data_IF_060679660259
#
_entry.id   IF_060679660259
#
_cell.length_a   1.000
_cell.length_b   1.000
_cell.length_c   1.000
_cell.angle_alpha   90.00
_cell.angle_beta   90.00
_cell.angle_gamma   90.00
#
_symmetry.space_group_name_H-M   'P 1'
#
loop_
_entity.id
_entity.type
_entity.pdbx_description
1 polymer ?
#
# COMPACT_ATOMS: atom_id res chain seq x y z
N UNK A 1 -3.39 10.11 -10.49
CA UNK A 1 -4.25 9.55 -11.11
C UNK A 1 -4.92 10.50 -12.43
N UNK A 2 -5.26 9.94 -13.33
CA UNK A 2 -5.90 11.08 -14.66
C UNK A 2 -6.99 10.31 -15.26
N UNK A 3 -7.82 11.16 -14.88
CA UNK A 3 -9.40 10.63 -15.21
C UNK A 3 -9.67 11.82 -16.48
N UNK A 4 -10.56 10.80 -17.59
CA UNK A 4 -11.13 11.93 -18.43
C UNK A 4 -12.67 11.28 -18.91
N UNK A 5 -13.05 12.23 -18.49
CA UNK A 5 -14.57 11.99 -19.17
C UNK A 5 -15.25 12.81 -20.38
N UNK A 6 -16.02 12.02 -20.80
CA UNK A 6 -16.45 12.82 -21.99
C UNK A 6 -18.52 12.45 -21.98
N UNK A 7 -19.17 13.56 -22.38
CA UNK A 7 -20.16 12.97 -22.35
C UNK A 7 -20.91 13.64 -23.62
N UNK A 8 -21.40 13.05 -24.27
CA UNK A 8 -22.47 13.28 -25.73
C UNK A 8 -23.80 13.24 -25.36
N UNK A 9 -24.54 14.62 -25.05
CA UNK A 9 -25.83 15.06 -24.71
C UNK A 9 -26.71 14.64 -25.66
N UNK A 10 -26.40 14.41 -27.19
CA UNK A 10 -27.11 14.29 -27.92
C UNK A 10 -27.88 12.80 -28.36
N UNK A 11 -26.62 11.86 -27.82
CA UNK A 11 -26.86 10.14 -27.94
C UNK A 11 -27.57 9.88 -26.68
N UNK A 12 -26.93 10.70 -25.63
CA UNK A 12 -26.94 10.13 -24.13
C UNK A 12 -25.99 9.30 -23.81
N UNK A 13 -25.08 9.49 -23.79
CA UNK A 13 -23.70 8.60 -23.69
C UNK A 13 -22.63 9.56 -22.99
N UNK A 14 -22.10 8.56 -21.86
CA UNK A 14 -20.75 9.27 -20.98
C UNK A 14 -20.18 8.09 -21.14
N UNK A 15 -18.81 8.54 -21.37
CA UNK A 15 -17.94 7.95 -21.08
C UNK A 15 -16.65 8.36 -20.66
N UNK A 16 -16.28 7.66 -19.27
CA UNK A 16 -15.16 7.78 -18.52
C UNK A 16 -14.28 6.71 -18.85
N UNK A 17 -12.67 7.38 -18.74
CA UNK A 17 -11.61 6.51 -18.81
C UNK A 17 -10.64 7.36 -17.53
N UNK A 18 -10.18 6.35 -17.01
CA UNK A 18 -9.33 6.54 -15.44
C UNK A 18 -7.98 5.82 -16.04
N UNK A 19 -6.96 6.61 -16.15
CA UNK A 19 -5.71 6.00 -16.25
C UNK A 19 -5.00 6.08 -14.72
N UNK A 20 -4.51 5.32 -14.28
CA UNK A 20 -3.34 5.69 -13.00
C UNK A 20 -1.92 4.76 -13.12
N UNK A 21 -1.30 5.61 -12.38
CA UNK A 21 0.29 5.50 -12.88
C UNK A 21 0.87 5.28 -10.92
N UNK A 22 1.32 4.30 -10.76
CA UNK A 22 2.11 4.24 -9.76
C UNK A 22 3.78 4.29 -10.17
N UNK A 23 4.32 5.25 -9.90
CA UNK A 23 5.56 5.58 -10.15
C UNK A 23 6.62 4.91 -9.58
N UNK A 24 6.01 4.72 -8.16
CA UNK A 24 7.21 4.13 -7.15
C UNK A 24 6.56 3.97 -5.89
N UNK A 25 6.43 2.23 -5.35
CA UNK A 25 5.97 2.12 -3.85
C UNK A 25 7.43 1.15 -3.07
N UNK A 26 7.50 1.90 -2.38
CA UNK A 26 8.36 1.99 -1.19
C UNK A 26 8.14 0.82 0.13
N UNK A 27 8.65 0.09 0.51
CA UNK A 27 7.75 -0.32 1.54
C UNK A 27 9.76 -0.71 2.79
N UNK A 28 9.66 -0.34 3.71
CA UNK A 28 10.78 0.77 4.21
C UNK A 28 10.47 0.29 5.79
N UNK A 29 10.46 -0.18 6.72
CA UNK A 29 10.77 -0.30 8.30
C UNK A 29 11.61 0.44 8.33
N UNK A 30 12.02 1.12 9.18
CA UNK A 30 13.18 2.01 9.79
C UNK A 30 13.10 1.87 11.42
N UNK A 31 13.02 0.63 11.60
CA UNK A 31 13.43 0.11 12.71
C UNK A 31 15.30 -0.79 12.46
N UNK A 32 16.17 0.35 12.86
CA UNK A 32 17.15 0.03 12.80
C UNK A 32 17.65 -1.25 13.43
N UNK A 33 19.00 -1.52 13.37
CA UNK A 33 19.79 -3.01 13.82
C UNK A 33 19.27 -3.42 15.01
N UNK A 34 18.01 -2.27 15.79
CA UNK A 34 17.97 -1.86 17.18
C UNK A 34 17.54 -3.22 17.94
N UNK A 35 17.82 -4.51 18.44
CA UNK A 35 17.61 -4.69 19.73
C UNK A 35 17.76 -3.90 21.06
N UNK A 36 18.88 -2.99 20.76
CA UNK A 36 19.15 -2.56 21.78
C UNK A 36 18.67 -0.93 21.98
N UNK A 37 18.02 -0.95 24.11
CA UNK A 37 16.98 0.42 24.12
C UNK A 37 17.36 1.75 23.82
N UNK A 38 17.26 2.58 23.47
CA UNK A 38 17.79 3.68 23.69
C UNK A 38 17.07 4.60 24.96
N UNK A 39 16.32 3.80 25.32
CA UNK A 39 15.61 4.21 26.58
C UNK A 39 15.06 3.68 27.41
N UNK A 40 14.09 3.96 28.58
CA UNK A 40 13.63 3.43 29.04
C UNK A 40 12.01 4.71 29.67
N UNK A 41 10.70 4.33 30.01
CA UNK A 41 10.10 4.82 30.85
C UNK A 41 10.17 4.57 32.26
N UNK A 42 10.19 5.06 33.04
CA UNK A 42 9.80 4.75 34.66
C UNK A 42 8.77 4.23 34.72
N UNK A 43 8.34 3.44 35.38
CA UNK A 43 6.99 3.82 35.80
C UNK A 43 5.94 3.97 37.34
N UNK A 44 7.19 4.46 37.91
CA UNK A 44 7.02 5.52 39.35
C UNK A 44 6.56 6.54 39.07
N UNK A 45 6.84 7.32 37.52
CA UNK A 45 6.56 8.32 37.70
C UNK A 45 6.35 9.39 36.19
N UNK A 46 6.65 8.03 35.49
CA UNK A 46 6.59 8.29 34.16
C UNK A 46 7.56 9.21 33.48
N UNK A 47 8.67 9.28 33.77
CA UNK A 47 9.73 10.32 33.58
C UNK A 47 10.51 9.56 32.17
N UNK A 48 10.88 9.92 31.41
CA UNK A 48 11.74 9.62 29.84
C UNK A 48 13.57 9.24 30.39
N UNK A 49 13.95 8.19 31.03
CA UNK A 49 15.12 8.24 31.03
C UNK A 49 16.35 7.67 29.72
N UNK A 50 16.89 8.28 29.20
CA UNK A 50 17.48 8.13 28.02
C UNK A 50 18.68 7.34 28.33
N UNK A 51 19.75 6.45 27.21
CA UNK A 51 21.07 6.42 27.41
C UNK A 51 21.67 6.82 26.76
N UNK A 52 22.85 7.39 27.06
CA UNK A 52 24.04 7.83 26.72
C UNK A 52 23.98 7.83 25.43
N UNK A 53 24.51 8.13 23.80
CA UNK A 53 24.03 7.82 22.66
C UNK A 53 25.76 6.41 22.70
N UNK A 54 25.36 5.51 22.56
CA UNK A 54 26.57 4.44 22.10
C UNK A 54 27.04 3.96 23.44
N UNK A 55 26.55 4.25 24.91
CA UNK A 55 26.41 3.45 25.51
C UNK A 55 26.36 1.98 25.38
N UNK A 56 25.32 1.62 24.96
CA UNK A 56 25.27 0.06 24.48
C UNK A 56 25.48 -0.13 22.88
N UNK A 57 26.35 -1.08 22.54
CA UNK A 57 26.42 -1.16 21.19
C UNK A 57 26.12 -2.59 20.95
N UNK A 58 26.23 -3.32 21.85
CA UNK A 58 25.73 -4.92 21.67
C UNK A 58 24.52 -5.64 22.91
N UNK A 59 23.77 -6.49 22.44
CA UNK A 59 22.79 -7.12 23.37
C UNK A 59 23.35 -7.71 24.39
N UNK A 60 24.55 -7.95 24.04
CA UNK A 60 25.24 -8.59 25.62
C UNK A 60 25.95 -7.67 26.69
N UNK A 61 25.81 -6.44 26.13
CA UNK A 61 26.03 -5.50 27.14
C UNK A 61 25.09 -4.83 27.98
N UNK A 62 23.94 -4.68 27.02
CA UNK A 62 22.57 -4.46 27.87
C UNK A 62 22.30 -5.59 28.89
N UNK A 63 22.45 -6.73 28.52
CA UNK A 63 22.33 -8.08 29.70
C UNK A 63 23.01 -7.68 30.86
N UNK A 64 24.22 -7.40 30.28
CA UNK A 64 25.70 -7.26 31.43
C UNK A 64 25.16 -6.09 32.49
N UNK A 65 24.54 -5.45 31.91
CA UNK A 65 24.13 -3.72 33.01
C UNK A 65 22.75 -4.33 33.41
N UNK A 66 22.04 -5.55 33.27
CA UNK A 66 20.54 -6.01 33.77
C UNK A 66 19.46 -5.32 33.49
N UNK A 67 19.75 -4.74 32.08
CA UNK A 67 18.49 -4.40 31.16
C UNK A 67 18.04 -5.61 30.02
N UNK A 68 18.86 -6.67 30.00
CA UNK A 68 18.07 -7.83 29.18
C UNK A 68 16.70 -7.86 28.99
N UNK A 69 15.73 -8.13 29.75
CA UNK A 69 14.56 -7.74 29.81
C UNK A 69 13.83 -6.34 28.68
N UNK A 70 14.52 -5.62 28.08
CA UNK A 70 14.17 -4.92 27.56
C UNK A 70 14.70 -4.31 26.03
N UNK A 71 15.05 -5.81 25.32
CA UNK A 71 15.78 -6.05 24.68
C UNK A 71 14.36 -6.70 23.33
N UNK A 72 14.84 -5.90 22.33
CA UNK A 72 12.96 -6.61 21.62
C UNK A 72 14.07 -7.37 20.55
N UNK A 73 13.03 -8.12 20.09
CA UNK A 73 13.57 -9.29 18.77
C UNK A 73 12.71 -8.63 17.84
N UNK A 74 14.22 -7.71 17.30
CA UNK A 74 13.80 -6.99 15.77
C UNK A 74 13.88 -8.32 14.98
N UNK A 75 13.41 -8.47 13.85
CA UNK A 75 13.22 -8.87 12.29
C UNK A 75 14.63 -8.35 11.70
N UNK A 76 15.69 -8.85 10.95
CA UNK A 76 16.52 -8.14 10.53
C UNK A 76 15.76 -8.12 9.02
N UNK A 77 15.17 -9.14 8.19
CA UNK A 77 13.81 -9.24 7.32
C UNK A 77 13.11 -7.59 6.98
N UNK A 78 12.82 -7.44 8.29
CA UNK A 78 11.89 -6.16 8.36
C UNK A 78 12.30 -5.04 7.69
N UNK A 79 13.96 -4.96 8.53
CA UNK A 79 14.79 -3.88 7.97
C UNK A 79 14.89 -3.45 6.14
N UNK A 80 15.00 -5.02 5.70
CA UNK A 80 15.01 -4.79 4.18
C UNK A 80 14.01 -3.77 3.41
N UNK A 81 14.45 -2.73 2.88
CA UNK A 81 13.92 -1.86 1.63
C UNK A 81 13.47 -2.83 0.53
N UNK A 82 12.10 -2.82 0.35
CA UNK A 82 11.55 -3.37 -1.15
C UNK A 82 10.79 -1.65 -1.79
N UNK A 83 11.61 -2.05 -2.91
CA UNK A 83 10.93 -0.84 -3.78
C UNK A 83 10.82 -1.70 -5.21
N UNK A 84 9.88 -0.42 -5.87
CA UNK A 84 9.23 -1.79 -6.91
C UNK A 84 8.68 -0.61 -7.99
N UNK A 85 8.76 -1.34 -9.06
CA UNK A 85 8.58 -0.80 -10.68
C UNK A 85 7.59 -0.30 -10.35
N UNK A 86 7.41 0.78 -11.57
CA UNK A 86 6.15 1.00 -12.13
C UNK A 86 5.24 0.61 -12.69
N UNK A 87 3.29 0.81 -12.20
CA UNK A 87 2.61 -0.25 -13.20
C UNK A 87 1.47 0.76 -13.27
N UNK A 88 1.09 0.47 -14.05
CA UNK A 88 -0.30 1.22 -14.81
C UNK A 88 -1.89 0.39 -14.60
N UNK A 89 -2.69 1.06 -14.46
CA UNK A 89 -3.88 0.41 -14.70
C UNK A 89 -5.11 1.64 -15.31
N UNK A 90 -5.61 0.90 -15.99
CA UNK A 90 -6.75 1.45 -16.72
C UNK A 90 -8.27 0.92 -16.45
N UNK A 91 -8.74 1.89 -16.20
CA UNK A 91 -10.50 1.43 -16.44
C UNK A 91 -11.47 2.54 -17.31
N UNK A 92 -12.44 1.73 -17.59
CA UNK A 92 -13.44 2.14 -18.54
C UNK A 92 -14.95 2.60 -17.88
N UNK A 93 -15.59 3.57 -17.84
CA UNK A 93 -17.06 3.21 -17.52
C UNK A 93 -17.96 3.72 -18.80
N UNK A 94 -18.45 3.29 -19.02
CA UNK A 94 -19.51 4.05 -20.61
C UNK A 94 -20.79 3.30 -20.09
N UNK A 95 -21.55 5.12 -20.02
CA UNK A 95 -23.02 5.08 -19.37
C UNK A 95 -24.04 5.65 -20.71
N UNK A 96 -25.04 4.87 -20.62
CA UNK A 96 -26.14 5.32 -21.48
C UNK A 96 -27.33 5.52 -20.79
N UNK A 97 -27.72 6.50 -21.02
CA UNK A 97 -28.75 7.40 -21.04
C UNK A 97 -30.13 6.89 -21.45
N UNK A 98 -30.78 5.48 -21.96
CA UNK A 98 -31.98 5.57 -22.29
C UNK A 98 -32.91 6.08 -22.07
N UNK A 99 -33.54 6.80 -21.14
CA UNK A 99 -34.77 7.60 -20.88
C UNK A 99 -34.71 8.25 -19.35
N UNK A 100 -35.36 9.08 -19.13
CA UNK A 100 -34.87 9.82 -17.91
C UNK A 100 -35.31 9.10 -16.50
N UNK A 101 -35.54 7.71 -17.03
CA UNK A 101 -35.84 6.72 -15.48
C UNK A 101 -35.08 5.77 -16.01
N UNK A 102 -34.62 5.36 -16.98
CA UNK A 102 -33.44 4.23 -17.51
C UNK A 102 -32.12 4.32 -17.50
N UNK A 103 -30.89 3.97 -17.05
CA UNK A 103 -29.74 3.88 -17.47
C UNK A 103 -28.92 2.20 -17.26
N UNK A 104 -28.34 2.71 -18.13
CA UNK A 104 -27.35 1.48 -18.47
C UNK A 104 -25.55 1.36 -18.08
N UNK A 105 -24.84 0.94 -17.33
CA UNK A 105 -23.38 1.55 -17.02
C UNK A 105 -22.85 0.16 -17.75
N UNK A 106 -22.19 -0.13 -18.61
CA UNK A 106 -20.66 -0.87 -18.57
C UNK A 106 -19.53 -0.38 -17.99
N UNK A 107 -19.20 -1.15 -17.11
CA UNK A 107 -17.97 -0.85 -16.96
C UNK A 107 -16.56 -2.01 -16.61
N UNK A 108 -15.49 -1.57 -17.15
CA UNK A 108 -14.48 -2.77 -16.85
C UNK A 108 -13.20 -2.10 -16.20
N UNK A 109 -12.71 -2.97 -15.49
CA UNK A 109 -11.18 -2.41 -14.36
C UNK A 109 -10.09 -3.08 -15.20
N UNK A 110 -9.03 -2.56 -14.90
CA UNK A 110 -7.71 -2.94 -15.44
C UNK A 110 -7.86 -3.81 -17.02
N UNK A 111 -8.32 -2.91 -17.64
CA UNK A 111 -8.59 -3.56 -19.36
C UNK A 111 -7.35 -3.68 -19.94
N UNK A 112 -5.86 -3.34 -19.63
CA UNK A 112 -4.58 -4.03 -20.07
C UNK A 112 -4.36 -4.94 -19.50
N UNK A 113 -5.11 -5.91 -18.23
CA UNK A 113 -4.42 -7.27 -17.41
C UNK A 113 -3.58 -7.02 -16.74
N UNK A 114 -3.23 -5.55 -16.88
CA UNK A 114 -1.57 -5.30 -16.31
C UNK A 114 -1.45 -6.20 -14.63
N UNK A 115 -0.81 -7.38 -14.86
CA UNK A 115 -0.88 -8.07 -12.69
C UNK A 115 0.95 -8.05 -12.78
N UNK A 116 1.24 -6.82 -12.56
CA UNK A 116 2.72 -6.85 -11.75
C UNK A 116 2.93 -8.16 -10.74
N UNK A 117 3.40 -8.89 -11.30
CA UNK A 117 3.40 -9.94 -9.89
C UNK A 117 5.42 -9.99 -9.32
N UNK A 118 5.65 -9.47 -7.85
CA UNK A 118 6.73 -9.00 -7.90
C UNK A 118 7.07 -10.13 -6.40
N UNK A 119 8.07 -10.38 -6.47
CA UNK A 119 9.09 -11.58 -5.28
C UNK A 119 9.46 -10.52 -4.57
N UNK A 120 8.94 -10.76 -2.96
CA UNK A 120 9.63 -9.98 -2.17
C UNK A 120 10.75 -10.58 -1.43
N UNK A 121 11.52 -9.22 -1.44
CA UNK A 121 12.99 -9.57 -1.10
C UNK A 121 12.96 -9.86 0.84
N UNK A 122 11.59 -9.82 1.35
CA UNK A 122 12.32 -9.98 2.87
C UNK A 122 11.87 -11.01 2.89
N UNK A 123 10.83 -12.25 2.15
CA UNK A 123 10.95 -13.21 1.90
C UNK A 123 10.61 -14.12 0.77
N UNK A 124 11.51 -14.79 0.18
CA UNK A 124 12.16 -15.73 -1.04
C UNK A 124 10.86 -16.21 -1.32
N UNK A 125 10.65 -16.24 -2.45
CA UNK A 125 9.44 -17.23 -2.92
C UNK A 125 8.24 -16.70 -2.65
N UNK A 126 8.11 -15.76 -2.07
CA UNK A 126 6.79 -14.99 -1.94
C UNK A 126 6.58 -13.95 -2.59
N UNK A 127 5.47 -14.13 -3.14
CA UNK A 127 4.61 -13.39 -4.37
C UNK A 127 3.85 -12.13 -4.33
N UNK A 128 3.91 -10.98 -4.24
CA UNK A 128 2.39 -10.34 -4.24
C UNK A 128 1.96 -9.78 -5.57
N UNK A 129 0.79 -9.73 -5.62
CA UNK A 129 -0.18 -9.00 -7.33
C UNK A 129 -0.21 -8.19 -6.78
N UNK A 130 -0.10 -6.80 -7.15
CA UNK A 130 -0.68 -5.43 -6.94
C UNK A 130 -1.61 -4.75 -7.67
N UNK A 131 -2.32 -5.43 -8.61
CA UNK A 131 -3.59 -4.84 -9.15
C UNK A 131 -4.32 -6.03 -9.11
N UNK A 132 -5.74 -5.26 -9.16
CA UNK A 132 -6.64 -6.12 -9.21
C UNK A 132 -7.07 -6.98 -10.51
N UNK A 133 -7.62 -8.12 -10.36
CA UNK A 133 -7.81 -8.66 -12.09
C UNK A 133 -8.57 -8.10 -12.90
N UNK A 134 -8.37 -8.04 -13.81
CA UNK A 134 -9.07 -7.70 -15.01
C UNK A 134 -10.84 -8.31 -14.47
N UNK A 135 -11.91 -7.28 -14.86
CA UNK A 135 -13.12 -7.94 -15.17
C UNK A 135 -14.08 -6.79 -15.02
N UNK A 136 -15.15 -7.05 -15.93
CA UNK A 136 -16.12 -6.07 -16.27
C UNK A 136 -17.63 -6.20 -15.78
N UNK A 137 -18.24 -5.56 -15.90
CA UNK A 137 -19.97 -5.81 -15.63
C UNK A 137 -20.92 -5.04 -16.15
N UNK A 138 -22.02 -5.00 -15.92
CA UNK A 138 -22.78 -4.30 -16.35
C UNK A 138 -24.02 -3.38 -14.87
N UNK A 139 -24.37 -2.76 -15.07
CA UNK A 139 -25.40 -1.76 -13.94
C UNK A 139 -26.46 -1.34 -14.83
N UNK A 140 -27.51 -1.91 -13.90
CA UNK A 140 -29.04 -0.81 -14.59
C UNK A 140 -29.49 -0.26 -13.15
N UNK A 141 -29.92 1.16 -13.76
CA UNK A 141 -30.58 1.72 -12.61
C UNK A 141 -31.62 2.38 -12.82
N UNK A 142 -32.74 2.10 -12.33
CA UNK A 142 -33.63 2.72 -12.41
C UNK A 142 -34.28 3.73 -11.37
N UNK A 143 -35.07 4.74 -11.92
CA UNK A 143 -35.27 5.86 -10.97
C UNK A 143 -37.23 6.13 -10.94
N UNK A 144 -37.82 5.40 -9.94
CA UNK A 144 -38.99 5.22 -10.25
C UNK A 144 -39.52 6.98 -9.86
#
# INVERSE_FOLDING_TARGET
>A
TLRATHNIPRIGFVVTMTAQAIWQQSNWNTFGNDSIPVGYLALEDASVNMFPKGKYTTTQQVKDAGYGYMLNNVSHNNAIKESYSPYFCFNLNVTKEISNMLRVSFFANNMFRSYPRRESKRNPGSYIQLNNRFFFGLELSLTL
#
